data_IF_940820944356
#
_entry.id   IF_940820944356
#
_cell.length_a   1.000
_cell.length_b   1.000
_cell.length_c   1.000
_cell.angle_alpha   90.00
_cell.angle_beta   90.00
_cell.angle_gamma   90.00
#
_symmetry.space_group_name_H-M   'P 1'
#
loop_
_entity.id
_entity.type
_entity.pdbx_description
1 polymer ?
#
# COMPACT_ATOMS: atom_id res chain seq x y z
N UNK A 1 -15.58 6.81 19.98
CA UNK A 1 -15.67 5.75 18.80
C UNK A 1 -17.36 5.31 18.42
N UNK A 2 -17.33 7.17 18.21
CA UNK A 2 -18.79 7.30 17.27
C UNK A 2 -19.64 8.14 16.05
N UNK A 3 -18.09 7.54 15.16
CA UNK A 3 -18.44 8.31 13.63
C UNK A 3 -18.70 7.26 12.84
N UNK A 4 -19.31 7.70 12.42
CA UNK A 4 -20.10 6.77 11.32
C UNK A 4 -19.23 6.66 9.99
N UNK A 5 -19.85 6.14 8.86
CA UNK A 5 -19.25 6.21 7.87
C UNK A 5 -19.40 7.50 6.46
N UNK A 6 -18.33 7.71 6.32
CA UNK A 6 -17.89 9.14 5.55
C UNK A 6 -17.30 8.87 4.38
N UNK A 7 -17.60 9.74 3.42
CA UNK A 7 -16.82 9.39 2.13
C UNK A 7 -17.33 8.22 1.15
N UNK A 8 -16.15 8.12 0.87
CA UNK A 8 -16.12 6.61 0.22
C UNK A 8 -16.31 5.20 0.92
N UNK A 9 -16.52 5.04 2.31
CA UNK A 9 -17.17 4.36 3.19
C UNK A 9 -19.00 3.79 2.82
N UNK A 10 -19.63 5.20 2.13
CA UNK A 10 -20.53 4.21 2.10
C UNK A 10 -20.59 3.90 0.82
N UNK A 11 -20.32 3.83 -0.21
CA UNK A 11 -20.27 3.03 -1.06
C UNK A 11 -19.48 1.77 -1.02
N UNK A 12 -18.23 1.60 -0.97
CA UNK A 12 -17.51 0.35 -0.42
C UNK A 12 -18.42 -0.46 0.44
N UNK A 13 -18.80 0.50 1.43
CA UNK A 13 -19.29 -0.82 2.89
C UNK A 13 -21.18 -0.56 2.63
N UNK A 14 -21.29 0.59 3.01
CA UNK A 14 -22.34 0.50 3.48
C UNK A 14 -24.00 0.23 2.32
N UNK A 15 -23.18 0.61 0.94
CA UNK A 15 -24.08 0.39 -0.25
C UNK A 15 -24.41 -0.55 -0.78
N UNK A 16 -23.02 -1.08 -0.54
CA UNK A 16 -22.42 -2.33 -1.20
C UNK A 16 -23.32 -3.71 -0.85
N UNK A 17 -24.22 -4.05 -1.56
CA UNK A 17 -24.97 -5.27 -1.27
C UNK A 17 -24.27 -6.73 -1.22
N UNK A 18 -23.20 -6.74 -1.73
CA UNK A 18 -21.74 -7.99 -2.13
C UNK A 18 -21.62 -7.99 -0.77
N UNK A 19 -21.34 -7.25 0.19
CA UNK A 19 -20.85 -7.89 1.69
C UNK A 19 -22.03 -8.17 2.91
N UNK A 20 -23.47 -8.44 2.23
CA UNK A 20 -23.99 -8.45 3.15
C UNK A 20 -24.15 -9.79 3.70
N UNK A 21 -23.68 -11.18 2.62
CA UNK A 21 -23.90 -12.45 2.54
C UNK A 21 -22.80 -13.35 2.27
N UNK A 22 -22.25 -13.82 3.20
CA UNK A 22 -21.46 -14.80 3.23
C UNK A 22 -21.23 -15.83 2.16
N UNK A 23 -22.60 -16.23 1.62
CA UNK A 23 -22.73 -17.19 0.23
C UNK A 23 -21.91 -16.93 -1.01
N UNK A 24 -21.92 -15.46 -0.70
CA UNK A 24 -21.19 -15.04 -2.31
C UNK A 24 -20.08 -14.24 -2.11
N UNK A 25 -18.70 -14.86 -1.15
CA UNK A 25 -17.75 -15.10 -1.01
C UNK A 25 -16.67 -14.80 -1.59
N UNK A 26 -16.97 -15.93 -2.50
CA UNK A 26 -15.99 -16.65 -4.29
C UNK A 26 -16.46 -15.36 -5.12
N UNK A 27 -17.51 -14.80 -5.14
CA UNK A 27 -18.21 -13.61 -5.99
C UNK A 27 -16.89 -12.60 -6.26
N UNK A 28 -16.43 -12.20 -4.87
CA UNK A 28 -15.49 -10.84 -4.17
C UNK A 28 -14.23 -11.39 -5.01
N UNK A 29 -14.00 -12.13 -5.09
CA UNK A 29 -12.30 -12.35 -6.04
C UNK A 29 -12.72 -11.78 -7.83
N UNK A 30 -13.81 -11.86 -7.95
CA UNK A 30 -14.34 -11.40 -9.24
C UNK A 30 -15.07 -9.82 -9.53
N UNK A 31 -15.25 -9.89 -8.42
CA UNK A 31 -16.06 -8.26 -8.19
C UNK A 31 -15.07 -7.38 -8.20
N UNK A 32 -15.54 -6.28 -9.03
CA UNK A 32 -14.56 -4.56 -8.74
C UNK A 32 -14.94 -4.28 -7.16
N UNK A 33 -13.51 -3.30 -6.80
CA UNK A 33 -13.47 -3.27 -5.69
C UNK A 33 -14.96 -1.70 -5.04
N UNK A 34 -15.26 -1.05 -6.38
CA UNK A 34 -16.32 0.05 -6.82
C UNK A 34 -17.49 -0.57 -7.01
N UNK A 35 -18.25 -0.99 -6.36
CA UNK A 35 -19.84 -1.12 -6.70
C UNK A 35 -20.96 -0.31 -6.75
N UNK A 36 -21.03 -0.54 -7.80
CA UNK A 36 -21.99 1.13 -8.42
C UNK A 36 -22.11 1.31 -9.65
N UNK A 37 -23.22 1.25 -10.76
CA UNK A 37 -23.36 1.75 -12.25
C UNK A 37 -22.82 2.75 -12.28
N UNK A 38 -21.97 3.07 -13.38
CA UNK A 38 -21.65 4.69 -14.03
C UNK A 38 -20.37 4.77 -13.34
N UNK A 39 -19.80 4.39 -12.42
CA UNK A 39 -18.26 4.40 -11.61
C UNK A 39 -17.11 3.91 -12.95
N UNK A 40 -16.16 4.95 -13.51
CA UNK A 40 -15.27 4.59 -14.56
C UNK A 40 -14.08 4.38 -13.80
N UNK A 41 -14.07 4.32 -12.47
CA UNK A 41 -12.68 3.55 -11.84
C UNK A 41 -12.70 2.26 -11.00
N UNK A 42 -12.42 1.89 -11.99
CA UNK A 42 -12.67 0.04 -11.70
C UNK A 42 -10.76 -0.30 -10.73
N UNK A 43 -11.18 -0.25 -9.78
CA UNK A 43 -10.05 -0.73 -9.02
C UNK A 43 -10.50 -2.54 -8.36
N UNK A 44 -9.06 -3.14 -8.23
CA UNK A 44 -9.45 -4.64 -7.87
C UNK A 44 -8.52 -5.00 -6.91
N UNK A 45 -8.90 -5.10 -5.60
CA UNK A 45 -9.04 -5.26 -4.17
C UNK A 45 -9.35 -5.90 -3.94
N UNK A 46 -9.57 -7.51 -4.14
CA UNK A 46 -10.38 -8.60 -3.02
C UNK A 46 -10.40 -8.73 -1.35
N UNK A 47 -9.03 -8.54 -1.39
CA UNK A 47 -8.25 -9.10 0.18
C UNK A 47 -9.09 -7.83 1.12
N UNK A 48 -9.58 -6.57 0.63
CA UNK A 48 -10.24 -5.37 0.64
C UNK A 48 -11.44 -5.76 1.37
N UNK A 49 -11.87 -6.09 0.05
CA UNK A 49 -13.15 -6.39 -0.29
C UNK A 49 -14.05 -7.97 0.93
N UNK A 50 -12.68 -8.98 0.82
CA UNK A 50 -13.14 -9.61 1.92
C UNK A 50 -13.08 -9.46 3.32
N UNK A 51 -11.89 -8.81 3.68
CA UNK A 51 -12.16 -8.40 4.85
C UNK A 51 -13.30 -7.35 5.91
N UNK A 52 -13.90 -6.58 4.61
CA UNK A 52 -15.34 -5.89 4.67
C UNK A 52 -15.93 -6.73 5.29
N UNK A 53 -16.39 -7.92 4.05
CA UNK A 53 -17.41 -8.69 4.28
C UNK A 53 -17.24 -9.54 5.54
N UNK A 54 -16.16 -10.07 6.11
CA UNK A 54 -16.37 -10.89 7.33
C UNK A 54 -16.20 -9.88 8.24
N UNK A 55 -16.01 -8.63 8.13
CA UNK A 55 -16.33 -7.56 9.34
C UNK A 55 -17.52 -7.61 9.70
N UNK A 56 -18.26 -6.89 8.28
CA UNK A 56 -19.35 -6.86 8.25
C UNK A 56 -20.57 -8.24 9.16
N UNK A 57 -20.14 -10.17 8.60
CA UNK A 57 -20.82 -10.94 9.26
C UNK A 57 -20.48 -10.97 10.63
N UNK A 58 -19.63 -9.96 10.77
CA UNK A 58 -19.12 -9.89 12.53
C UNK A 58 -19.77 -9.08 13.47
N UNK A 59 -20.37 -8.04 12.82
CA UNK A 59 -19.87 -6.85 13.52
C UNK A 59 -21.57 -6.37 12.98
N UNK A 60 -22.07 -6.63 12.21
CA UNK A 60 -23.73 -6.66 11.88
C UNK A 60 -23.41 -5.34 11.26
N UNK A 61 -22.77 -4.81 10.60
CA UNK A 61 -22.72 -3.69 9.75
C UNK A 61 -22.66 -2.37 10.59
N UNK A 62 -22.63 -2.51 12.06
CA UNK A 62 -22.54 -0.99 12.66
C UNK A 62 -20.73 -0.72 12.21
N UNK A 63 -20.52 1.18 12.24
CA UNK A 63 -19.47 1.59 11.75
C UNK A 63 -18.53 1.45 13.30
N UNK A 64 -19.24 1.19 14.27
CA UNK A 64 -17.77 1.26 14.79
C UNK A 64 -16.66 0.25 14.86
N UNK A 65 -17.76 -0.99 14.64
CA UNK A 65 -16.58 -2.33 14.58
C UNK A 65 -16.11 -2.61 13.08
N UNK A 66 -15.77 -1.19 12.59
CA UNK A 66 -15.24 -1.51 11.09
C UNK A 66 -13.72 -0.28 11.56
N UNK A 67 -13.94 0.80 12.43
CA UNK A 67 -13.02 1.22 12.84
C UNK A 67 -11.91 0.85 14.63
N UNK A 68 -12.58 -0.15 14.83
CA UNK A 68 -12.09 -0.87 15.57
C UNK A 68 -11.21 -2.23 14.85
N UNK A 69 -11.57 -2.20 14.12
CA UNK A 69 -10.66 -3.41 12.91
C UNK A 69 -9.32 -2.41 12.80
N UNK A 70 -9.55 -1.65 11.90
CA UNK A 70 -8.75 -0.30 11.11
C UNK A 70 -7.28 -0.39 12.60
N UNK A 71 -8.23 0.48 13.78
CA UNK A 71 -7.58 0.48 14.70
C UNK A 71 -6.53 -0.70 15.49
N UNK A 72 -7.09 -1.83 14.79
CA UNK A 72 -5.60 -3.21 15.72
C UNK A 72 -5.33 -3.64 14.63
N UNK A 73 -5.62 -3.63 13.36
CA UNK A 73 -4.85 -3.68 12.10
C UNK A 73 -3.70 -2.57 12.17
N UNK A 74 -4.13 -1.34 12.53
CA UNK A 74 -3.27 -0.14 12.48
C UNK A 74 -1.80 -0.49 13.54
N UNK A 75 -2.35 -1.15 15.17
CA UNK A 75 -1.61 -1.89 15.64
C UNK A 75 -0.56 -2.73 15.53
N UNK A 76 -1.12 -3.40 15.16
CA UNK A 76 -0.24 -4.73 14.29
C UNK A 76 0.78 -4.34 13.46
N UNK A 77 0.52 -3.06 12.41
CA UNK A 77 1.54 -2.18 11.55
C UNK A 77 2.57 -1.95 12.15
N UNK A 78 2.21 -0.75 13.65
CA UNK A 78 3.40 -0.30 14.09
C UNK A 78 4.27 -1.49 14.84
N UNK A 79 3.47 -2.67 15.68
CA UNK A 79 4.37 -3.43 16.06
C UNK A 79 5.78 -4.24 15.26
N UNK A 80 5.02 -4.68 13.84
CA UNK A 80 5.67 -5.10 12.81
C UNK A 80 6.87 -4.07 12.42
N UNK A 81 6.48 -2.99 11.99
CA UNK A 81 7.14 -2.04 12.16
C UNK A 81 8.22 -1.64 13.14
N UNK A 82 8.09 -1.84 14.49
CA UNK A 82 8.71 -1.74 15.26
C UNK A 82 10.01 -3.02 15.52
N UNK A 83 9.17 -4.44 15.20
CA UNK A 83 10.24 -5.65 15.03
C UNK A 83 10.75 -5.44 14.52
N UNK A 84 10.80 -4.60 12.69
CA UNK A 84 11.48 -4.59 11.41
C UNK A 84 12.69 -3.24 11.96
N UNK A 85 12.21 -2.28 12.57
CA UNK A 85 13.28 -1.56 12.56
C UNK A 85 14.34 -1.56 14.09
N UNK A 86 14.00 -2.72 15.17
CA UNK A 86 14.89 -3.13 16.35
C UNK A 86 15.68 -4.21 15.28
N UNK A 87 15.44 -5.12 14.58
CA UNK A 87 16.42 -6.09 13.71
C UNK A 87 17.09 -4.86 12.56
N UNK A 88 16.90 -3.81 12.20
CA UNK A 88 17.49 -2.85 11.65
C UNK A 88 18.48 -2.04 12.32
N UNK A 89 18.45 -1.98 13.48
CA UNK A 89 19.04 -1.06 14.52
C UNK A 89 19.48 -0.99 15.69
N UNK A 90 19.10 -2.53 16.32
CA UNK A 90 19.38 -2.92 17.42
C UNK A 90 17.96 -2.51 18.28
N UNK A 91 17.81 -3.41 19.34
CA UNK A 91 16.69 -2.51 20.64
C UNK A 91 17.34 -1.58 20.98
N UNK A 92 16.55 -0.26 21.35
CA UNK A 92 16.67 1.03 21.82
C UNK A 92 15.90 2.13 21.23
N UNK A 93 16.27 3.50 21.71
CA UNK A 93 15.42 4.54 21.32
C UNK A 93 15.30 4.62 19.99
N UNK A 94 16.07 4.29 18.46
CA UNK A 94 15.47 4.87 17.50
C UNK A 94 14.28 3.50 16.83
N UNK A 95 14.00 2.38 16.83
CA UNK A 95 13.25 2.06 17.03
C UNK A 95 11.98 2.19 17.46
N UNK A 96 12.06 2.33 18.97
CA UNK A 96 11.29 2.74 19.46
C UNK A 96 10.02 3.83 19.36
N UNK A 97 11.43 5.31 18.74
CA UNK A 97 10.92 6.66 18.34
C UNK A 97 10.58 6.64 17.25
N UNK A 98 10.93 5.64 16.18
CA UNK A 98 10.21 5.37 14.93
C UNK A 98 9.09 4.90 14.93
N UNK A 99 8.62 4.02 15.69
CA UNK A 99 7.53 3.18 16.04
C UNK A 99 6.32 3.83 16.67
N UNK A 100 6.44 4.68 17.32
CA UNK A 100 5.72 5.52 18.49
C UNK A 100 5.50 6.84 17.20
N UNK A 101 6.36 7.08 16.64
CA UNK A 101 6.35 8.40 15.53
C UNK A 101 5.03 8.03 14.63
N UNK A 102 5.30 6.57 13.85
CA UNK A 102 4.59 6.11 12.94
C UNK A 102 3.14 6.28 13.55
N UNK A 103 2.75 5.86 14.79
CA UNK A 103 1.45 5.11 15.66
C UNK A 103 0.91 6.56 15.95
N UNK A 104 1.72 7.50 16.21
CA UNK A 104 0.77 9.07 16.17
C UNK A 104 0.57 9.96 15.28
N UNK A 105 1.41 9.81 14.02
CA UNK A 105 1.78 10.32 12.93
C UNK A 105 0.59 11.02 12.55
N UNK A 106 -0.18 12.43 12.02
CA UNK A 106 -1.39 12.89 11.91
C UNK A 106 -1.14 12.76 9.99
N UNK A 107 -0.26 12.43 9.34
CA UNK A 107 -0.13 11.73 8.14
C UNK A 107 -1.41 11.03 7.66
N UNK A 108 -0.94 9.90 8.85
CA UNK A 108 -1.38 8.38 8.90
C UNK A 108 -3.06 8.59 9.09
N UNK A 109 -3.55 9.77 9.83
CA UNK A 109 -5.06 9.78 10.64
C UNK A 109 -5.90 9.50 9.31
N UNK A 110 -5.56 9.90 7.94
CA UNK A 110 -6.83 9.71 7.33
C UNK A 110 -6.84 8.03 6.69
N UNK A 111 -5.40 7.33 6.81
CA UNK A 111 -5.98 5.88 6.81
C UNK A 111 -6.22 5.54 7.64
N UNK A 112 -6.34 5.45 8.82
CA UNK A 112 -7.04 4.95 10.08
C UNK A 112 -8.00 5.88 10.45
N UNK A 113 -8.53 6.46 9.93
CA UNK A 113 -10.12 7.09 10.47
C UNK A 113 -11.22 6.69 9.87
N UNK A 114 -10.47 7.07 7.94
CA UNK A 114 -11.18 6.68 7.38
C UNK A 114 -11.45 4.88 6.80
N UNK A 115 -12.96 4.80 7.09
CA UNK A 115 -13.08 2.86 6.69
C UNK A 115 -12.00 2.21 6.16
N UNK A 116 -12.59 3.40 4.64
CA UNK A 116 -11.59 2.99 3.43
C UNK A 116 -10.24 2.48 3.39
N UNK A 117 -9.50 3.39 4.30
CA UNK A 117 -8.32 3.28 4.58
C UNK A 117 -7.79 1.82 4.71
N UNK A 118 -8.64 0.66 5.42
CA UNK A 118 -7.85 -0.72 5.39
C UNK A 118 -7.49 -1.04 4.43
N UNK A 119 -7.57 -0.72 3.06
CA UNK A 119 -6.87 -1.38 1.84
C UNK A 119 -4.92 -1.22 2.18
N UNK A 120 -4.71 0.62 2.80
CA UNK A 120 -3.60 0.79 2.94
C UNK A 120 -3.08 0.35 4.39
N UNK A 121 -3.72 -0.02 5.44
CA UNK A 121 -3.08 -0.71 5.93
C UNK A 121 -3.21 -2.10 6.22
N UNK A 122 -3.53 -2.96 5.21
CA UNK A 122 -4.21 -4.19 5.03
C UNK A 122 -2.30 -4.89 4.39
N UNK A 123 -2.08 -3.61 3.07
CA UNK A 123 -1.42 -3.45 2.46
C UNK A 123 0.13 -3.72 2.93
N UNK A 124 0.19 -2.47 4.09
CA UNK A 124 1.79 -2.43 5.11
C UNK A 124 2.08 -3.02 5.73
N UNK A 125 0.68 -3.76 6.52
CA UNK A 125 0.91 -4.82 7.50
C UNK A 125 1.64 -6.18 6.27
N UNK A 126 1.28 -6.17 5.68
CA UNK A 126 1.55 -7.52 4.56
C UNK A 126 2.98 -7.49 4.26
N UNK A 127 3.37 -5.89 3.57
CA UNK A 127 4.78 -5.63 3.18
C UNK A 127 5.61 -5.76 4.10
N UNK A 128 5.48 -5.31 5.52
CA UNK A 128 6.30 -5.20 6.82
C UNK A 128 6.62 -6.48 6.96
N UNK A 129 5.62 -7.26 6.96
CA UNK A 129 5.46 -8.75 7.74
C UNK A 129 6.12 -9.30 6.81
N UNK A 130 6.06 -9.03 5.19
CA UNK A 130 6.92 -9.71 4.01
C UNK A 130 8.47 -9.63 4.31
N UNK A 131 9.07 -8.19 4.65
CA UNK A 131 10.11 -7.59 4.81
C UNK A 131 10.51 -8.58 6.07
N UNK A 132 10.26 -8.26 7.02
CA UNK A 132 10.60 -9.34 8.24
C UNK A 132 10.72 -10.19 8.21
N UNK A 133 9.93 -10.94 7.85
CA UNK A 133 10.02 -12.66 7.41
C UNK A 133 11.54 -12.84 6.17
N UNK A 134 11.16 -11.67 4.86
CA UNK A 134 12.44 -11.95 4.29
C UNK A 134 14.17 -12.05 5.20
N UNK A 135 13.88 -11.14 5.75
CA UNK A 135 15.11 -10.69 6.94
C UNK A 135 15.20 -11.91 7.51
N UNK A 136 14.50 -12.82 7.97
CA UNK A 136 14.45 -13.59 9.41
C UNK A 136 15.94 -14.72 8.92
N UNK A 137 16.39 -14.85 9.39
CA UNK A 137 17.84 -15.88 9.66
C UNK A 137 17.52 -17.65 9.23
N UNK A 138 18.00 -17.82 7.90
CA UNK A 138 17.88 -18.90 7.21
C UNK A 138 18.67 -19.28 7.61
N UNK A 139 19.02 -20.83 8.58
CA UNK A 139 20.29 -21.27 8.78
C UNK A 139 20.30 -22.79 7.76
N UNK A 140 19.19 -22.92 6.67
CA UNK A 140 19.58 -23.25 5.63
C UNK A 140 18.69 -23.21 4.59
N UNK A 141 18.95 -23.87 3.27
CA UNK A 141 18.84 -24.10 2.03
C UNK A 141 17.20 -24.08 2.07
N UNK A 142 16.86 -24.90 2.77
CA UNK A 142 15.18 -25.47 2.91
C UNK A 142 14.54 -24.41 3.41
N UNK A 143 15.38 -24.15 4.16
CA UNK A 143 14.32 -22.73 5.28
C UNK A 143 14.28 -21.50 4.70
N UNK A 144 15.47 -21.10 4.01
CA UNK A 144 15.34 -19.74 3.06
C UNK A 144 14.32 -20.18 1.92
N UNK A 145 13.70 -20.90 1.63
CA UNK A 145 12.55 -21.40 0.33
C UNK A 145 11.28 -21.09 1.21
N UNK A 146 11.33 -21.76 2.52
CA UNK A 146 9.94 -21.85 3.18
C UNK A 146 9.91 -20.47 3.57
N UNK A 147 10.65 -18.99 4.09
CA UNK A 147 10.79 -18.10 4.03
C UNK A 147 10.50 -17.24 3.16
N UNK A 148 11.30 -17.55 1.96
CA UNK A 148 10.88 -16.71 0.90
C UNK A 148 9.54 -16.99 0.47
N UNK A 149 9.29 -17.84 0.55
CA UNK A 149 7.45 -18.39 -0.21
C UNK A 149 6.45 -17.75 0.93
N UNK A 150 6.95 -17.51 1.95
CA UNK A 150 5.93 -16.97 2.92
C UNK A 150 5.94 -15.63 2.92
N UNK A 151 7.05 -14.69 2.61
CA UNK A 151 7.42 -13.55 1.62
C UNK A 151 6.16 -13.00 0.68
N UNK A 152 7.02 -13.75 -0.09
CA UNK A 152 6.22 -14.32 -1.79
C UNK A 152 4.33 -14.53 -1.39
N UNK A 153 3.76 -14.82 -0.61
CA UNK A 153 2.51 -15.28 -0.34
C UNK A 153 1.69 -13.72 0.60
N UNK A 154 3.10 -13.52 1.51
CA UNK A 154 2.15 -11.78 2.09
C UNK A 154 2.53 -10.61 0.91
N UNK A 155 3.52 -10.79 0.12
CA UNK A 155 3.10 -9.92 -0.82
C UNK A 155 2.16 -10.29 -1.84
N UNK A 156 1.47 -11.04 -2.53
CA UNK A 156 0.65 -11.33 -3.23
C UNK A 156 -0.70 -11.03 -2.52
N UNK A 157 -0.58 -11.13 -1.13
CA UNK A 157 -1.76 -10.82 -0.38
C UNK A 157 -1.91 -8.77 -0.54
N UNK A 158 -0.54 -8.32 -0.09
CA UNK A 158 -0.36 -7.15 0.15
C UNK A 158 -1.23 -6.11 -1.37
N UNK A 159 -0.50 -7.00 -2.49
CA UNK A 159 -0.88 -5.93 -3.53
C UNK A 159 -2.57 -6.49 -3.92
N UNK A 160 -2.98 -7.92 -3.31
CA UNK A 160 -4.40 -7.82 -3.48
C UNK A 160 -5.16 -7.12 -2.65
N UNK A 161 -4.34 -6.21 -1.52
CA UNK A 161 -5.24 -5.28 -0.66
C UNK A 161 -5.38 -4.10 -1.25
N UNK A 162 -4.50 -3.46 -1.81
CA UNK A 162 -3.79 -2.17 -2.84
C UNK A 162 -3.00 -2.77 -3.58
N UNK A 163 -3.03 -1.94 -4.75
CA UNK A 163 -2.27 -2.15 -5.76
C UNK A 163 -0.88 -1.40 -5.75
N UNK A 164 -0.48 -0.31 -4.86
CA UNK A 164 0.78 0.47 -4.47
C UNK A 164 1.84 -0.82 -3.63
N UNK A 165 1.68 -2.11 -3.15
CA UNK A 165 2.40 -3.09 -3.33
C UNK A 165 3.28 -3.61 -4.30
N UNK A 166 3.01 -2.97 -5.70
CA UNK A 166 3.51 -3.13 -6.43
C UNK A 166 5.32 -2.75 -6.46
N UNK A 167 5.35 -1.50 -5.00
CA UNK A 167 6.62 -1.31 -4.71
C UNK A 167 7.68 -2.39 -4.37
N UNK A 168 6.81 -3.53 -3.70
CA UNK A 168 7.71 -4.56 -2.58
C UNK A 168 9.11 -4.95 -3.14
N UNK A 169 9.40 -5.63 -4.65
CA UNK A 169 10.59 -5.29 -5.19
C UNK A 169 11.34 -4.50 -4.94
N UNK A 170 10.82 -3.41 -5.19
CA UNK A 170 11.69 -2.25 -4.82
C UNK A 170 12.29 -2.38 -3.78
N UNK A 171 11.36 -2.28 -2.41
CA UNK A 171 11.72 -2.49 -1.47
C UNK A 171 13.05 -3.18 -0.84
N UNK A 172 12.70 -4.66 -1.63
CA UNK A 172 13.37 -5.78 -1.14
C UNK A 172 14.86 -5.33 -1.40
N UNK A 173 15.27 -4.94 -3.02
CA UNK A 173 16.21 -3.84 -3.06
C UNK A 173 16.78 -2.94 -2.79
N UNK A 174 16.33 -2.03 -2.06
CA UNK A 174 16.58 -1.39 -1.23
C UNK A 174 16.83 -1.73 0.31
N UNK A 175 16.35 -2.81 1.17
CA UNK A 175 16.91 -3.18 2.34
C UNK A 175 18.53 -3.89 1.62
N UNK A 176 18.31 -4.86 0.47
CA UNK A 176 19.30 -5.66 0.69
C UNK A 176 20.89 -4.29 0.13
N UNK A 177 20.74 -3.21 0.06
CA UNK A 177 21.83 -2.40 -0.21
C UNK A 177 21.88 -2.11 0.60
N UNK A 178 21.32 -1.39 1.99
CA UNK A 178 21.04 -1.16 3.10
C UNK A 178 21.81 -2.10 4.16
N UNK A 179 21.04 -2.97 4.07
CA UNK A 179 21.46 -4.12 5.06
C UNK A 179 22.26 -5.44 4.84
N UNK A 180 22.97 -5.11 3.40
CA UNK A 180 23.05 -6.28 2.69
C UNK A 180 21.99 -7.45 2.37
N UNK A 181 22.40 -8.16 1.75
CA UNK A 181 21.69 -9.70 1.38
C UNK A 181 21.24 -10.74 2.84
N UNK A 182 19.86 -11.17 2.43
CA UNK A 182 20.12 -11.89 3.85
C UNK A 182 21.22 -13.01 4.09
N UNK A 183 21.17 -13.64 5.64
CA UNK A 183 22.07 -14.48 5.13
C UNK A 183 22.09 -15.96 4.74
N UNK A 184 23.05 -16.71 4.10
CA UNK A 184 22.93 -17.97 3.27
C UNK A 184 22.13 -17.09 2.02
N UNK A 185 21.81 -16.23 1.67
CA UNK A 185 21.40 -16.02 0.35
C UNK A 185 22.30 -15.57 -0.92
N UNK A 186 22.81 -15.97 -1.75
CA UNK A 186 23.51 -15.94 -2.55
C UNK A 186 23.09 -15.14 -4.01
N UNK A 187 23.75 -14.11 -4.43
CA UNK A 187 23.37 -13.66 -5.48
C UNK A 187 22.57 -14.06 -6.58
N UNK A 188 23.25 -15.37 -7.43
CA UNK A 188 21.70 -16.19 -8.30
C UNK A 188 20.72 -16.25 -8.09
N UNK A 189 20.96 -17.01 -6.39
CA UNK A 189 18.84 -17.29 -5.77
C UNK A 189 18.01 -15.59 -5.38
N UNK A 190 19.12 -14.52 -5.24
CA UNK A 190 18.50 -13.53 -4.89
C UNK A 190 17.84 -12.77 -6.09
N UNK A 191 18.75 -13.05 -7.23
CA UNK A 191 18.06 -12.51 -8.71
C UNK A 191 16.64 -13.27 -8.51
N UNK A 192 16.70 -15.07 -8.87
CA UNK A 192 15.73 -15.37 -9.10
C UNK A 192 14.54 -15.43 -8.16
N UNK A 193 14.55 -15.21 -6.65
CA UNK A 193 13.70 -14.53 -5.82
C UNK A 193 13.14 -13.27 -6.31
N UNK A 194 13.92 -12.28 -7.16
CA UNK A 194 13.09 -11.08 -7.33
C UNK A 194 12.55 -11.45 -8.73
N UNK A 195 12.81 -12.03 -9.71
CA UNK A 195 12.01 -12.61 -11.01
C UNK A 195 10.66 -13.40 -10.61
N UNK A 196 10.51 -13.98 -9.33
CA UNK A 196 9.55 -14.63 -9.21
C UNK A 196 8.55 -13.92 -8.33
N UNK A 197 8.75 -12.69 -8.01
CA UNK A 197 8.00 -11.56 -7.59
C UNK A 197 7.92 -10.67 -8.04
N UNK A 198 8.22 -10.25 -9.55
CA UNK A 198 8.18 -9.64 -10.26
C UNK A 198 7.24 -10.76 -11.16
N UNK A 199 7.30 -11.65 -11.13
CA UNK A 199 6.21 -12.74 -12.14
C UNK A 199 5.17 -12.60 -11.31
N UNK A 200 4.69 -12.32 -9.39
CA UNK A 200 3.82 -12.52 -9.06
C UNK A 200 3.08 -11.27 -9.58
N UNK A 201 3.83 -9.95 -9.44
CA UNK A 201 3.10 -8.46 -9.80
C UNK A 201 2.46 -8.88 -10.90
N UNK A 202 2.99 -9.79 -11.77
CA UNK A 202 2.57 -10.07 -13.56
C UNK A 202 1.23 -10.92 -13.18
N UNK A 203 1.05 -11.50 -12.66
CA UNK A 203 0.19 -12.27 -12.40
C UNK A 203 -0.73 -11.36 -11.65
N UNK A 204 -0.83 -10.70 -10.87
CA UNK A 204 -1.67 -9.56 -10.30
C UNK A 204 -2.58 -8.74 -10.89
N UNK A 205 -1.56 -8.14 -12.20
CA UNK A 205 -1.87 -7.72 -13.39
C UNK A 205 -2.97 -8.49 -14.11
N UNK A 206 -2.29 -8.98 -14.56
CA UNK A 206 -2.98 -10.36 -15.48
C UNK A 206 -4.64 -10.19 -14.55
N UNK A 207 -4.85 -10.95 -13.41
CA UNK A 207 -6.46 -11.21 -12.67
C UNK A 207 -7.04 -9.83 -12.84
N UNK A 208 -6.20 -8.87 -12.47
CA UNK A 208 -6.66 -7.34 -12.59
C UNK A 208 -7.70 -6.76 -14.03
N UNK A 209 -6.04 -7.17 -15.11
CA UNK A 209 -7.04 -6.79 -16.43
C UNK A 209 -8.18 -8.16 -16.97
N UNK A 210 -8.11 -9.37 -16.20
CA UNK A 210 -9.17 -10.14 -16.69
C UNK A 210 -10.42 -9.48 -15.91
N UNK A 211 -10.54 -9.36 -14.40
CA UNK A 211 -11.90 -9.12 -13.97
C UNK A 211 -12.39 -8.07 -14.06
N UNK A 212 -11.90 -6.68 -14.41
CA UNK A 212 -11.85 -5.57 -14.78
C UNK A 212 -12.55 -5.08 -16.64
N UNK A 213 -11.82 -5.70 -17.68
CA UNK A 213 -11.64 -5.85 -18.52
C UNK A 213 -10.55 -5.11 -19.11
N UNK A 214 -9.87 -4.34 -19.04
CA UNK A 214 -8.95 -3.26 -18.79
C UNK A 214 -7.95 -3.22 -18.06
N UNK A 215 -6.95 -3.07 -18.35
CA UNK A 215 -5.37 -2.59 -17.56
C UNK A 215 -5.45 -1.46 -16.91
N UNK A 216 -6.03 -0.45 -17.51
CA UNK A 216 -5.86 1.13 -17.55
C UNK A 216 -6.90 1.77 -18.31
N UNK A 217 -8.66 2.35 -17.94
CA UNK A 217 -9.29 3.23 -18.92
C UNK A 217 -8.89 4.64 -18.72
N UNK A 218 -8.72 5.29 -19.90
CA UNK A 218 -8.14 5.83 -20.26
C UNK A 218 -9.36 7.21 -19.82
N UNK A 219 -9.29 8.23 -19.34
CA UNK A 219 -10.08 9.20 -19.51
C UNK A 219 -11.13 8.54 -17.95
N UNK A 220 -11.31 7.80 -17.73
CA UNK A 220 -11.92 6.89 -16.54
C UNK A 220 -12.24 7.70 -15.37
N UNK A 221 -11.08 8.50 -14.69
CA UNK A 221 -10.93 8.98 -13.86
C UNK A 221 -11.41 10.81 -14.68
N UNK A 222 -12.51 11.48 -13.59
CA UNK A 222 -12.66 12.66 -13.80
C UNK A 222 -11.53 13.64 -13.81
N UNK A 223 -11.21 14.78 -15.00
CA UNK A 223 -9.97 15.65 -13.95
C UNK A 223 -9.97 16.28 -13.43
N UNK A 224 -11.10 16.49 -12.28
CA UNK A 224 -11.46 16.83 -10.76
C UNK A 224 -10.88 16.11 -9.78
N UNK A 225 -11.21 14.22 -10.21
CA UNK A 225 -10.67 13.91 -8.77
C UNK A 225 -9.31 13.63 -9.52
N UNK A 226 -8.67 13.65 -10.50
CA UNK A 226 -7.15 13.02 -10.35
C UNK A 226 -6.70 14.40 -11.80
N UNK A 227 -6.30 15.37 -11.82
CA UNK A 227 -5.59 15.76 -12.81
C UNK A 227 -3.91 14.98 -13.10
N UNK A 228 -3.52 14.42 -12.96
CA UNK A 228 -2.75 13.49 -13.52
C UNK A 228 -3.01 12.17 -14.25
N UNK A 229 -4.46 11.86 -14.32
CA UNK A 229 -4.93 11.19 -14.89
C UNK A 229 -4.64 11.65 -16.32
N UNK A 230 -4.80 12.85 -16.53
CA UNK A 230 -4.84 13.69 -18.15
C UNK A 230 -3.61 14.07 -19.06
N UNK A 231 -2.46 13.97 -17.88
CA UNK A 231 -1.66 14.15 -18.82
C UNK A 231 -0.58 13.55 -19.46
N UNK A 232 0.21 13.35 -19.73
CA UNK A 232 1.43 12.49 -20.55
C UNK A 232 2.24 11.51 -19.53
N UNK A 233 2.61 9.94 -19.70
CA UNK A 233 2.78 9.51 -18.45
C UNK A 233 4.61 9.92 -17.99
N UNK A 234 5.31 10.68 -19.07
CA UNK A 234 6.56 11.44 -18.25
C UNK A 234 6.27 12.79 -17.41
N UNK A 235 5.21 13.62 -17.22
CA UNK A 235 4.89 14.53 -16.48
C UNK A 235 4.16 13.73 -15.34
N UNK A 236 3.24 12.38 -15.39
CA UNK A 236 2.80 11.47 -13.81
C UNK A 236 4.22 11.42 -13.51
N UNK A 237 4.85 10.44 -13.82
CA UNK A 237 6.73 10.36 -13.12
C UNK A 237 7.34 11.54 -12.49
N UNK A 238 7.51 12.35 -13.39
CA UNK A 238 8.13 13.62 -12.37
C UNK A 238 7.39 14.37 -11.72
N UNK A 239 6.39 13.94 -11.41
CA UNK A 239 5.10 14.67 -11.04
C UNK A 239 5.07 13.76 -9.57
N UNK A 240 5.25 12.66 -9.58
CA UNK A 240 5.17 11.48 -8.46
C UNK A 240 6.81 11.41 -8.06
N UNK A 241 7.74 11.68 -8.62
CA UNK A 241 9.03 12.05 -8.12
C UNK A 241 8.99 13.46 -6.66
N UNK A 242 8.35 14.51 -7.87
CA UNK A 242 7.91 15.99 -6.67
C UNK A 242 6.99 15.45 -5.33
N UNK A 243 6.32 14.55 -5.81
CA UNK A 243 4.97 14.48 -4.56
C UNK A 243 5.63 13.52 -3.60
N UNK A 244 7.32 12.51 -3.98
CA UNK A 244 7.85 11.83 -2.48
C UNK A 244 8.69 13.12 -2.17
N UNK A 245 9.05 14.15 -2.21
CA UNK A 245 9.40 15.56 -1.45
C UNK A 245 8.57 16.13 -0.81
N UNK A 246 7.21 16.31 -1.62
CA UNK A 246 6.37 17.31 -0.85
C UNK A 246 6.27 16.09 1.10
N UNK A 247 5.15 14.89 0.37
CA UNK A 247 4.89 14.29 0.76
C UNK A 247 6.11 14.13 2.40
N UNK A 248 7.47 13.74 2.03
CA UNK A 248 8.70 13.70 2.75
C UNK A 248 8.47 15.35 3.95
N UNK A 249 8.53 15.96 3.40
CA UNK A 249 7.84 17.55 3.74
C UNK A 249 7.16 17.70 4.80
N UNK A 250 5.77 16.83 4.47
CA UNK A 250 4.48 17.08 5.13
C UNK A 250 4.80 15.55 6.58
N UNK A 251 5.54 14.52 6.34
CA UNK A 251 6.18 14.05 7.27
C UNK A 251 6.98 14.74 8.36
N UNK A 252 7.83 15.61 8.20
CA UNK A 252 8.92 16.48 8.51
C UNK A 252 7.57 17.24 9.70
N UNK A 253 6.63 18.17 8.52
CA UNK A 253 5.94 19.43 9.65
C UNK A 253 4.15 18.78 8.62
N UNK A 254 3.56 18.34 8.96
CA UNK A 254 1.80 18.07 8.89
C UNK A 254 1.73 18.81 9.03
N UNK A 255 1.69 20.00 8.29
CA UNK A 255 0.70 21.51 8.15
C UNK A 255 -0.32 21.19 6.90
N UNK A 256 -1.70 21.99 7.02
CA UNK A 256 -2.21 22.11 5.85
C UNK A 256 -2.78 20.38 5.36
N UNK A 257 -3.56 19.72 6.57
CA UNK A 257 -3.86 18.58 5.79
C UNK A 257 -5.35 18.34 5.12
N UNK A 258 -5.38 17.84 3.81
CA UNK A 258 -6.38 17.86 3.29
C UNK A 258 -7.38 16.10 3.50
N UNK A 259 -8.68 16.43 3.66
CA UNK A 259 -9.12 14.79 3.63
C UNK A 259 -9.15 14.92 2.19
N UNK A 260 -9.53 15.54 0.90
CA UNK A 260 -9.50 14.88 -0.27
C UNK A 260 -8.58 16.47 -1.00
N UNK A 261 -8.07 15.80 -1.70
CA UNK A 261 -6.92 16.65 -2.81
C UNK A 261 -7.25 16.65 -3.94
N UNK A 262 -8.29 16.57 -4.31
CA UNK A 262 -8.84 16.35 -5.76
C UNK A 262 -8.87 18.02 -6.05
N UNK A 263 -9.59 17.82 -7.64
CA UNK A 263 -9.26 19.50 -8.47
C UNK A 263 -7.67 19.87 -8.28
N UNK A 264 -7.38 21.42 -8.57
CA UNK A 264 -6.29 21.96 -8.77
C UNK A 264 -5.35 22.03 -7.88
N UNK A 265 -5.62 20.81 -6.62
CA UNK A 265 -4.75 21.28 -5.34
C UNK A 265 -3.39 20.62 -5.29
N UNK A 266 -3.13 19.80 -6.53
CA UNK A 266 -1.73 19.14 -6.63
C UNK A 266 -1.69 19.70 -8.06
N UNK A 267 -1.00 20.81 -8.63
CA UNK A 267 -0.64 20.99 -9.63
C UNK A 267 0.35 20.11 -10.51
N UNK A 268 0.10 19.30 -11.66
CA UNK A 268 1.23 18.73 -12.05
C UNK A 268 2.54 19.40 -12.42
N UNK A 269 3.81 18.84 -12.24
CA UNK A 269 4.72 19.54 -12.81
C UNK A 269 4.47 19.86 -14.27
N UNK A 270 5.24 21.25 -14.72
CA UNK A 270 5.83 21.53 -16.47
C UNK A 270 6.52 20.79 -16.74
N UNK A 271 7.41 19.95 -16.11
CA UNK A 271 8.04 19.27 -17.31
C UNK A 271 9.44 18.66 -16.45
N UNK A 272 10.22 17.92 -16.68
CA UNK A 272 11.60 17.26 -16.30
C UNK A 272 12.47 18.86 -15.57
N UNK A 273 12.40 19.53 -15.74
CA UNK A 273 13.36 21.06 -15.84
C UNK A 273 12.56 21.56 -14.98
N UNK A 274 11.28 21.73 -14.60
CA UNK A 274 10.95 22.10 -13.23
C UNK A 274 11.61 21.97 -12.01
N UNK A 275 11.44 23.10 -11.71
CA UNK A 275 12.38 23.10 -10.32
C UNK A 275 12.02 22.03 -9.12
N UNK A 276 10.53 21.75 -8.76
CA UNK A 276 10.15 20.34 -7.99
C UNK A 276 10.18 18.81 -8.76
N UNK A 277 10.62 18.96 -10.38
CA UNK A 277 10.91 17.67 -11.02
C UNK A 277 12.51 17.52 -9.94
N UNK A 278 13.28 18.52 -10.53
CA UNK A 278 15.25 18.08 -10.14
C UNK A 278 15.34 17.78 -8.95
N UNK A 279 14.20 18.68 -7.78
CA UNK A 279 14.16 18.56 -6.24
C UNK A 279 13.86 16.92 -5.84
N UNK A 280 12.89 15.92 -6.59
CA UNK A 280 12.40 14.99 -6.72
C UNK A 280 13.68 14.42 -7.32
N UNK A 281 14.47 14.36 -8.28
CA UNK A 281 15.01 13.46 -8.60
C UNK A 281 15.85 13.48 -7.31
N UNK A 282 16.87 14.79 -7.19
CA UNK A 282 17.96 14.71 -6.32
C UNK A 282 17.54 14.15 -4.89
N UNK A 283 16.41 14.25 -4.23
CA UNK A 283 16.18 13.62 -2.86
C UNK A 283 16.16 11.90 -2.84
N UNK A 284 15.90 11.45 -4.43
CA UNK A 284 15.86 9.81 -4.40
C UNK A 284 16.96 9.46 -4.63
N UNK A 285 18.02 10.19 -5.18
CA UNK A 285 19.36 9.92 -5.68
C UNK A 285 20.06 9.95 -4.04
N UNK A 286 19.94 10.86 -3.40
CA UNK A 286 20.58 10.92 -2.24
C UNK A 286 20.77 9.80 -1.81
N UNK A 287 18.92 9.75 -1.38
CA UNK A 287 18.63 8.26 -0.52
C UNK A 287 18.96 6.86 -1.20
N UNK A 288 19.15 6.78 -2.89
CA UNK A 288 20.28 5.64 -3.57
C UNK A 288 21.25 5.60 -2.77
N UNK A 289 22.22 6.83 -2.59
CA UNK A 289 23.64 7.16 -2.96
C UNK A 289 24.04 6.93 -0.97
N UNK A 290 23.05 7.31 -0.45
CA UNK A 290 23.18 7.23 1.76
C UNK A 290 23.00 5.44 1.75
N UNK A 291 22.83 4.75 0.74
CA UNK A 291 22.22 3.24 1.43
C UNK A 291 23.32 2.17 0.73
#
# INVERSE_FOLDING_TARGET
>A
MGNGFVFDDRVVIQENQNLRSLSGLAGLWVTPYWSGEGRSNRLYRPVTILSFALNYAAGGGAPWTFHLVNLLLHTLVCMTLMALLTRLFGWGFLPLAGAALFCVHPLLSEAVAGVVGRAEILSALFILSALLLDRFPAGSSRRRNAVFAGSAVLFFLAILAKENALAYPGLVLLTDQLMGRPEGTQRRLRVTELVILVAIAGVYLLLRARVLGVLMEPGAIPPIDNPLAHVPATRRVVTALFLTCRYLGLFVFPAKLSADYSAPQIVPVNGVSDPGAVLGVAVIATLAFLG
#
